data_IF_968485849151
#
_entry.id   IF_968485849151
#
_cell.length_a   1.000
_cell.length_b   1.000
_cell.length_c   1.000
_cell.angle_alpha   90.00
_cell.angle_beta   90.00
_cell.angle_gamma   90.00
#
_symmetry.space_group_name_H-M   'P 1'
#
loop_
_entity.id
_entity.type
_entity.pdbx_description
1 polymer ?
#
# COMPACT_ATOMS: atom_id res chain seq x y z
N UNK A 1 5.67 21.78 -39.71
CA UNK A 1 5.10 21.38 -38.51
C UNK A 1 4.42 20.27 -38.47
N UNK A 2 5.48 19.10 -37.86
CA UNK A 2 4.29 18.16 -37.27
C UNK A 2 3.30 17.89 -36.21
N UNK A 3 2.46 17.94 -36.20
CA UNK A 3 1.18 17.46 -34.75
C UNK A 3 1.55 16.18 -34.50
N UNK A 4 2.22 16.62 -32.83
CA UNK A 4 2.15 15.53 -32.19
C UNK A 4 0.88 14.37 -31.69
N UNK A 5 0.54 13.47 -32.45
CA UNK A 5 -0.58 12.82 -31.98
C UNK A 5 -0.32 12.17 -30.94
N UNK A 6 -1.06 12.65 -30.08
CA UNK A 6 -1.49 12.02 -28.87
C UNK A 6 -1.43 10.84 -29.02
N UNK A 7 -1.04 9.66 -28.28
CA UNK A 7 -0.59 8.32 -28.03
C UNK A 7 -1.87 7.97 -26.62
N UNK A 8 -2.93 7.50 -26.94
CA UNK A 8 -3.29 6.87 -25.78
C UNK A 8 -2.82 5.75 -25.36
N UNK A 9 -2.46 5.85 -24.39
CA UNK A 9 -1.53 4.62 -23.27
C UNK A 9 -2.72 3.32 -23.10
N UNK A 10 -1.86 2.36 -23.41
CA UNK A 10 -2.70 1.44 -23.03
C UNK A 10 -2.92 1.22 -20.87
N UNK A 11 -3.37 0.58 -21.18
CA UNK A 11 -3.52 0.35 -19.54
C UNK A 11 -2.48 -0.48 -19.00
N UNK A 12 -1.71 -1.29 -19.78
CA UNK A 12 -0.41 -2.24 -19.39
C UNK A 12 0.78 -1.08 -19.32
N UNK A 13 1.05 0.27 -20.17
CA UNK A 13 1.13 1.43 -20.13
C UNK A 13 1.84 1.80 -18.58
N UNK A 14 0.61 2.04 -18.42
CA UNK A 14 0.17 2.93 -17.16
C UNK A 14 0.45 2.23 -15.86
N UNK A 15 0.55 0.72 -16.45
CA UNK A 15 1.16 -0.26 -14.98
C UNK A 15 2.87 -0.27 -15.06
N UNK A 16 3.24 -0.17 -16.06
CA UNK A 16 4.51 0.02 -16.30
C UNK A 16 5.64 0.72 -15.67
N UNK A 17 4.89 2.06 -15.69
CA UNK A 17 5.37 3.48 -15.30
C UNK A 17 5.33 3.24 -13.57
N UNK A 18 5.02 2.36 -13.21
CA UNK A 18 5.14 1.96 -11.16
C UNK A 18 5.75 1.05 -11.18
N UNK A 19 5.96 -0.20 -12.08
CA UNK A 19 6.52 -1.32 -11.63
C UNK A 19 8.12 -1.32 -11.14
N UNK A 20 8.67 -1.64 -10.42
CA UNK A 20 9.85 -1.73 -9.73
C UNK A 20 10.47 -0.72 -9.74
N UNK A 21 9.49 0.91 -10.03
CA UNK A 21 9.78 2.33 -9.97
C UNK A 21 10.04 3.05 -8.44
N UNK A 22 11.77 3.42 -8.01
CA UNK A 22 11.42 3.90 -6.73
C UNK A 22 10.26 4.84 -6.42
N UNK A 23 9.07 5.15 -7.17
CA UNK A 23 7.84 5.59 -6.69
C UNK A 23 6.87 4.62 -5.55
N UNK A 24 7.44 3.39 -5.79
CA UNK A 24 6.86 2.09 -4.93
C UNK A 24 7.58 1.58 -3.93
N UNK A 25 7.59 2.82 -2.57
CA UNK A 25 8.12 2.54 -1.83
C UNK A 25 7.46 1.79 -0.61
N UNK A 26 8.34 1.20 0.42
CA UNK A 26 7.70 0.97 1.81
C UNK A 26 7.09 -0.58 1.76
N UNK A 27 7.80 -1.46 0.56
CA UNK A 27 7.26 -2.47 -0.24
C UNK A 27 7.44 -3.85 0.93
N UNK A 28 6.56 -3.90 1.45
CA UNK A 28 6.06 -5.16 3.03
C UNK A 28 5.27 -6.24 2.24
N UNK A 29 5.70 -7.46 2.89
CA UNK A 29 4.10 -8.75 2.72
C UNK A 29 4.42 -9.27 3.56
N UNK A 30 3.31 -9.81 4.04
CA UNK A 30 2.61 -10.30 5.20
C UNK A 30 1.92 -11.62 4.74
N UNK A 31 2.30 -12.55 4.92
CA UNK A 31 1.77 -13.57 4.14
C UNK A 31 1.68 -13.66 2.95
N UNK A 32 0.41 -13.69 2.05
CA UNK A 32 -0.08 -13.77 0.60
C UNK A 32 -0.28 -11.68 0.89
N UNK A 33 0.06 -11.58 1.62
CA UNK A 33 -0.77 -9.71 1.70
C UNK A 33 0.48 -8.98 1.19
N UNK A 34 0.55 -8.06 0.17
CA UNK A 34 1.17 -7.14 0.13
C UNK A 34 1.19 -5.73 0.47
N UNK A 35 1.90 -4.86 1.11
CA UNK A 35 1.37 -3.54 0.74
C UNK A 35 2.47 -2.52 0.81
N UNK A 36 2.27 -1.60 -0.02
CA UNK A 36 3.52 -0.33 -0.26
C UNK A 36 2.49 1.03 -0.28
N UNK A 37 3.65 1.89 -0.21
CA UNK A 37 3.62 3.06 -0.10
C UNK A 37 3.29 3.60 -1.84
N UNK A 38 2.93 4.34 -2.84
CA UNK A 38 2.84 4.70 -4.38
C UNK A 38 2.76 6.13 -4.32
N UNK A 39 3.97 6.72 -4.61
CA UNK A 39 3.61 8.16 -5.37
C UNK A 39 3.17 8.44 -6.69
N UNK A 40 1.99 8.48 -6.86
CA UNK A 40 0.85 8.67 -7.75
C UNK A 40 1.29 10.60 -8.56
N UNK A 41 0.46 10.83 -9.23
CA UNK A 41 0.44 12.10 -9.83
C UNK A 41 0.15 12.84 -9.34
N UNK A 42 -1.14 12.70 -8.53
CA UNK A 42 -1.53 13.33 -7.71
C UNK A 42 -2.03 13.57 -5.79
N UNK A 43 -0.68 13.13 -5.18
CA UNK A 43 -0.48 12.00 -4.54
C UNK A 43 0.09 10.90 -3.63
N UNK A 44 0.25 11.04 -2.74
CA UNK A 44 0.33 9.48 -2.45
C UNK A 44 -0.45 8.67 -1.68
N UNK A 45 -0.03 7.14 -2.39
CA UNK A 45 -1.28 6.50 -2.01
C UNK A 45 -1.29 5.00 -1.37
N UNK A 46 -1.44 5.00 -0.71
CA UNK A 46 -1.45 3.38 0.55
C UNK A 46 -2.41 2.63 -0.45
N UNK A 47 -1.19 1.15 -1.19
CA UNK A 47 -2.12 0.19 -1.93
C UNK A 47 -2.05 -1.28 -0.87
N UNK A 48 -2.65 -2.03 -0.78
CA UNK A 48 -2.28 -3.30 -0.50
C UNK A 48 -3.07 -4.28 -1.44
N UNK A 49 -2.49 -5.22 -1.79
CA UNK A 49 -3.18 -6.87 -2.08
C UNK A 49 -3.40 -7.69 -1.67
N UNK A 50 -3.88 -8.36 -1.81
CA UNK A 50 -3.94 -9.90 -1.56
C UNK A 50 -3.78 -10.90 -2.63
N UNK A 51 -2.82 -11.90 -2.36
CA UNK A 51 -2.63 -12.79 -3.84
C UNK A 51 -3.33 -13.79 -3.78
N UNK A 52 -4.25 -14.81 -4.66
CA UNK A 52 -4.27 -16.28 -4.53
C UNK A 52 -3.69 -16.57 -5.86
N UNK A 53 -2.90 -17.87 -5.64
CA UNK A 53 -2.04 -18.44 -7.08
C UNK A 53 -1.55 -17.51 -7.97
N UNK A 54 -1.14 -16.65 -7.38
CA UNK A 54 -0.37 -15.26 -8.37
C UNK A 54 -1.05 -14.52 -9.29
N UNK A 55 -2.61 -14.13 -8.78
CA UNK A 55 -3.44 -13.56 -8.98
C UNK A 55 -3.94 -12.48 -7.86
N UNK A 56 -4.18 -11.44 -7.93
CA UNK A 56 -5.03 -10.55 -7.40
C UNK A 56 -6.43 -10.69 -6.68
N UNK A 57 -6.32 -11.19 -5.44
CA UNK A 57 -7.65 -11.95 -5.16
C UNK A 57 -8.75 -11.14 -4.80
N UNK A 58 -7.87 -9.54 -3.56
CA UNK A 58 -8.38 -8.52 -3.34
C UNK A 58 -7.24 -7.30 -3.45
N UNK A 59 -8.07 -6.27 -3.51
CA UNK A 59 -6.76 -5.37 -3.38
C UNK A 59 -7.87 -4.14 -2.63
N UNK A 60 -6.40 -2.90 -2.10
CA UNK A 60 -7.34 -1.74 -1.80
C UNK A 60 -6.07 -0.78 -2.24
N UNK A 61 -6.62 1.08 -2.53
CA UNK A 61 -6.01 1.59 -2.79
C UNK A 61 -6.75 2.88 -2.61
N UNK A 62 -6.06 3.89 -1.80
CA UNK A 62 -6.21 4.78 -1.49
C UNK A 62 -6.37 5.95 -2.80
N UNK A 63 -6.28 5.57 -4.01
CA UNK A 63 -5.83 6.49 -5.36
C UNK A 63 -7.38 6.90 -5.67
N UNK A 64 -7.60 8.06 -6.26
CA UNK A 64 -9.25 8.61 -6.60
C UNK A 64 -9.00 7.92 -8.21
N UNK A 65 -9.14 6.74 -8.55
CA UNK A 65 -9.18 5.82 -9.97
C UNK A 65 -10.74 5.47 -9.61
N UNK A 66 -11.19 5.90 -10.84
CA UNK A 66 -12.53 5.42 -10.98
C UNK A 66 -12.73 3.50 -11.75
N UNK A 67 -11.60 2.97 -12.15
CA UNK A 67 -11.03 1.81 -12.52
C UNK A 67 -10.38 1.10 -11.18
N UNK A 68 -11.04 -0.04 -11.11
CA UNK A 68 -10.69 -1.65 -9.91
C UNK A 68 -10.74 -2.54 -10.10
N UNK A 69 -9.15 -3.49 -10.07
CA UNK A 69 -8.10 -2.77 -9.39
C UNK A 69 -7.38 -2.29 -10.05
N UNK A 70 -7.41 -0.92 -9.92
CA UNK A 70 -6.44 0.14 -9.99
C UNK A 70 -4.52 -0.42 -10.62
N UNK A 71 -4.54 0.64 -11.37
CA UNK A 71 -3.14 0.54 -12.03
C UNK A 71 -2.06 0.16 -10.71
N UNK A 72 -2.09 1.06 -9.84
CA UNK A 72 -1.61 0.55 -9.04
C UNK A 72 -1.62 -0.62 -7.80
N UNK A 73 -2.26 -1.13 -7.83
CA UNK A 73 -2.52 -2.28 -7.71
C UNK A 73 -1.96 -3.39 -8.29
N UNK A 74 -2.46 -3.54 -9.60
CA UNK A 74 -1.74 -4.43 -10.54
C UNK A 74 0.03 -4.22 -10.80
N UNK A 75 0.58 -2.70 -10.51
CA UNK A 75 1.91 -2.35 -10.37
C UNK A 75 2.49 -3.28 -9.05
N UNK A 76 2.02 -3.62 -7.96
CA UNK A 76 2.16 -3.94 -7.14
C UNK A 76 2.41 -5.39 -6.82
N UNK A 77 1.59 -5.67 -7.90
CA UNK A 77 1.31 -7.53 -8.28
C UNK A 77 2.70 -7.83 -8.76
N UNK A 78 2.81 -7.27 -9.73
CA UNK A 78 3.81 -7.09 -11.19
C UNK A 78 5.30 -6.96 -10.05
N UNK A 79 5.69 -6.22 -9.31
CA UNK A 79 6.47 -5.49 -9.21
C UNK A 79 6.65 -6.97 -8.02
N UNK A 80 6.07 -7.35 -7.01
CA UNK A 80 6.75 -8.82 -6.55
C UNK A 80 6.75 -9.80 -6.87
N UNK A 81 6.03 -9.97 -8.46
CA UNK A 81 6.21 -11.52 -9.06
C UNK A 81 8.06 -11.39 -9.62
N UNK A 82 7.94 -10.21 -10.31
CA UNK A 82 9.44 -9.20 -10.89
C UNK A 82 10.33 -9.68 -9.87
N UNK A 83 9.93 -8.85 -8.52
CA UNK A 83 11.11 -8.93 -7.73
C UNK A 83 10.84 -9.08 -6.35
N UNK A 84 11.02 -10.44 -5.78
CA UNK A 84 9.41 -10.16 -4.40
C UNK A 84 10.73 -10.13 -3.45
N UNK A 85 12.42 -10.36 -3.51
CA UNK A 85 12.90 -9.76 -2.65
C UNK A 85 13.34 -8.68 -2.52
N UNK A 86 12.88 -7.59 -3.07
CA UNK A 86 12.78 -6.39 -3.16
C UNK A 86 11.64 -6.06 -1.13
N UNK A 87 10.85 -6.82 -1.27
CA UNK A 87 9.99 -6.25 -0.13
C UNK A 87 10.70 -6.95 0.89
N UNK A 88 10.28 -6.08 2.36
CA UNK A 88 10.54 -6.85 3.64
C UNK A 88 9.31 -7.96 3.97
N UNK A 89 9.71 -9.52 4.09
CA UNK A 89 9.05 -9.94 4.61
C UNK A 89 8.74 -9.67 6.09
N UNK A 90 7.79 -9.51 6.16
CA UNK A 90 7.13 -9.41 7.41
C UNK A 90 7.19 -10.58 8.57
N UNK A 91 6.78 -11.77 8.34
CA UNK A 91 6.86 -13.20 8.88
C UNK A 91 8.49 -12.88 9.42
N UNK A 92 9.32 -12.89 8.62
CA UNK A 92 10.44 -13.10 8.58
C UNK A 92 10.82 -12.52 10.17
N UNK A 93 10.53 -11.48 9.67
CA UNK A 93 10.81 -10.59 10.56
C UNK A 93 10.54 -10.08 12.19
N UNK A 94 9.19 -11.02 12.16
CA UNK A 94 8.18 -11.29 13.35
C UNK A 94 9.32 -12.83 13.64
N UNK A 95 9.87 -13.71 13.36
CA UNK A 95 10.48 -14.80 13.46
C UNK A 95 11.96 -14.59 14.64
N UNK A 96 12.52 -13.28 14.26
CA UNK A 96 13.51 -12.58 14.63
C UNK A 96 12.81 -12.03 15.92
N UNK A 97 11.93 -11.25 16.22
CA UNK A 97 10.99 -10.96 17.23
C UNK A 97 10.57 -11.37 18.53
N UNK A 98 10.27 -12.94 18.14
CA UNK A 98 10.12 -14.17 19.00
C UNK A 98 11.17 -14.37 20.14
N UNK A 99 12.14 -13.91 19.85
CA UNK A 99 13.35 -14.24 20.52
C UNK A 99 13.61 -12.75 21.28
N UNK A 100 12.89 -11.88 21.50
CA UNK A 100 13.00 -11.07 22.39
C UNK A 100 12.39 -10.93 23.52
N UNK A 101 12.73 -10.42 24.78
CA UNK A 101 11.58 -10.47 25.68
C UNK A 101 10.57 -9.47 25.89
N UNK A 102 9.25 -9.71 26.47
CA UNK A 102 8.63 -8.97 26.73
C UNK A 102 8.84 -7.21 26.72
N UNK A 103 9.87 -7.16 27.66
CA UNK A 103 10.01 -5.62 28.06
C UNK A 103 10.74 -5.33 26.55
N UNK A 104 11.89 -5.41 26.15
CA UNK A 104 12.57 -5.50 24.70
C UNK A 104 10.88 -5.19 23.74
N UNK A 105 10.44 -5.87 23.34
CA UNK A 105 9.17 -5.52 22.70
C UNK A 105 8.33 -4.66 23.26
N UNK A 106 8.13 -4.39 24.57
CA UNK A 106 7.33 -3.05 24.76
C UNK A 106 8.27 -1.73 24.18
N UNK A 107 9.82 -2.46 24.46
CA UNK A 107 10.51 -0.69 24.32
C UNK A 107 10.33 -0.63 22.95
N UNK A 108 10.64 -1.44 21.84
CA UNK A 108 10.91 -1.07 20.71
C UNK A 108 8.72 -0.37 20.60
N UNK A 109 8.41 -1.10 21.10
CA UNK A 109 6.63 -0.55 20.77
C UNK A 109 6.46 1.36 21.22
N UNK A 110 6.91 1.57 21.99
CA UNK A 110 7.35 2.62 22.49
C UNK A 110 7.98 3.81 21.80
N UNK A 111 9.12 3.17 21.09
CA UNK A 111 9.92 3.74 20.04
C UNK A 111 9.00 4.28 18.78
N UNK A 112 8.36 3.09 18.70
CA UNK A 112 7.34 3.24 17.54
C UNK A 112 6.33 3.75 17.25
N UNK A 113 5.82 4.21 18.50
CA UNK A 113 4.54 4.74 18.69
C UNK A 113 5.34 6.45 18.49
N UNK A 114 6.44 6.60 18.80
CA UNK A 114 7.18 8.17 19.01
C UNK A 114 7.60 8.64 17.10
N UNK A 115 7.69 7.17 16.64
CA UNK A 115 7.77 8.04 15.39
C UNK A 115 6.99 8.08 14.48
N UNK A 116 5.10 7.06 14.80
CA UNK A 116 3.97 7.14 13.62
C UNK A 116 3.09 7.36 14.84
N UNK A 117 2.62 8.17 15.57
CA UNK A 117 1.56 8.22 16.26
C UNK A 117 0.02 7.42 16.03
N UNK A 118 0.03 7.58 14.64
CA UNK A 118 -1.39 7.31 13.94
C UNK A 118 -1.21 5.52 13.58
N UNK A 119 -0.24 5.19 14.39
CA UNK A 119 -0.23 3.77 14.52
C UNK A 119 -1.41 3.04 15.85
N UNK A 120 -1.24 3.98 16.59
CA UNK A 120 -2.06 3.83 18.02
C UNK A 120 -3.78 3.71 17.17
N UNK A 121 -4.24 3.40 16.12
CA UNK A 121 -5.01 3.54 15.25
C UNK A 121 -5.84 2.06 15.57
N UNK A 122 -4.17 1.13 15.64
CA UNK A 122 -4.08 -0.85 15.50
C UNK A 122 -4.47 -0.56 16.51
N UNK A 123 -4.67 0.00 18.09
CA UNK A 123 -4.73 -0.30 19.35
C UNK A 123 -6.13 0.08 19.84
N UNK A 124 -7.15 1.00 18.69
CA UNK A 124 -7.83 1.36 19.49
C UNK A 124 -8.10 2.51 20.56
N UNK A 125 -6.86 3.19 20.45
CA UNK A 125 -6.98 4.22 21.43
C UNK A 125 -7.87 5.56 20.75
N UNK A 126 -8.71 6.07 21.72
CA UNK A 126 -9.20 7.40 21.45
C UNK A 126 -9.02 8.20 20.73
N UNK A 127 -9.26 8.93 20.04
CA UNK A 127 -8.64 10.07 19.26
C UNK A 127 -7.38 9.67 17.95
N UNK A 128 -7.10 8.51 17.64
CA UNK A 128 -6.73 7.95 16.75
C UNK A 128 -7.65 7.21 15.50
N UNK A 129 -8.84 7.50 15.62
CA UNK A 129 -9.74 6.48 14.63
C UNK A 129 -9.58 7.41 13.24
N UNK A 130 -9.88 6.29 12.41
CA UNK A 130 -9.81 7.28 10.59
C UNK A 130 -11.36 7.71 10.88
N UNK A 131 -11.23 9.29 10.39
CA UNK A 131 -12.45 9.70 10.72
C UNK A 131 -13.47 8.79 9.55
N UNK A 132 -14.95 8.82 9.97
CA UNK A 132 -15.38 8.23 9.25
C UNK A 132 -15.70 9.06 7.87
N UNK A 133 -15.87 8.21 7.00
CA UNK A 133 -16.43 8.92 5.66
C UNK A 133 -17.77 9.50 5.71
N UNK A 134 -17.89 10.55 6.01
CA UNK A 134 -19.49 11.15 6.65
C UNK A 134 -19.81 11.03 5.29
N UNK A 135 -21.75 9.80 5.10
CA UNK A 135 -22.15 9.66 3.67
C UNK A 135 -22.45 10.98 3.50
N UNK A 136 -21.85 12.09 2.92
CA UNK A 136 -21.63 13.43 2.42
C UNK A 136 -23.18 12.88 1.46
N UNK A 137 -24.39 13.66 1.63
CA UNK A 137 -25.51 14.75 1.31
C UNK A 137 -26.43 13.78 0.13
N UNK A 138 -27.28 12.78 0.32
CA UNK A 138 -28.02 12.17 -0.36
C UNK A 138 -29.55 13.71 0.70
N UNK A 139 -29.42 15.05 0.57
CA UNK A 139 -30.41 15.51 0.78
C UNK A 139 -29.97 16.81 0.14
N UNK A 140 -30.11 17.54 -1.12
CA UNK A 140 -30.01 18.44 -2.45
C UNK A 140 -30.79 18.30 -3.56
N UNK A 141 -32.32 18.62 -3.72
CA UNK A 141 -32.95 19.32 -4.91
C UNK A 141 -33.80 18.16 -4.87
#
# INVERSE_FOLDING_TARGET
MATKRSQTRTVSDRVAEYVNSPRLRQRVKIGKTLSCTIDGNYGTYQTRVTLARSQIKDATCTCPSDYWPCKHAHALAVTYQEAPESFVDVEKLLRTLKQKTKEELLDLLRQMILIAPSCLQALGVEGFEEPDEDEGDEERW
#
